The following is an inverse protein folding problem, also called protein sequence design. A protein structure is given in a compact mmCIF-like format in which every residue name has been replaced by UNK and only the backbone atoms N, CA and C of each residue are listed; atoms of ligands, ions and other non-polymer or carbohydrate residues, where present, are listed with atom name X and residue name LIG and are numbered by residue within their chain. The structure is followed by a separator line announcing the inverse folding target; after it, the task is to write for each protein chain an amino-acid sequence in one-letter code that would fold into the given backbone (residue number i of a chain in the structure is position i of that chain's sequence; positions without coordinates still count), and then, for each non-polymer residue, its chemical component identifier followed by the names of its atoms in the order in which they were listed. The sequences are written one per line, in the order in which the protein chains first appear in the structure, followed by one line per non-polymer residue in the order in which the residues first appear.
data_IF_980429752572
#
_entry.id   IF_980429752572
#
_cell.length_a   1.000
_cell.length_b   1.000
_cell.length_c   1.000
_cell.angle_alpha   90.00
_cell.angle_beta   90.00
_cell.angle_gamma   90.00
#
_symmetry.space_group_name_H-M   'P 1'
#
loop_
_entity.id
_entity.type
_entity.pdbx_description
1 polymer ?
#
# COMPACT_ATOMS: atom_id res chain seq x y z
N UNK A 1 -7.95 16.31 -8.24
CA UNK A 1 -7.08 16.33 -9.45
C UNK A 1 -7.54 14.85 -10.04
N UNK A 2 -7.63 14.76 -11.07
CA UNK A 2 -8.07 13.23 -11.54
C UNK A 2 -6.79 12.34 -11.74
N UNK A 3 -6.98 11.52 -11.47
CA UNK A 3 -5.56 10.49 -12.34
C UNK A 3 -4.84 10.56 -13.75
N UNK A 4 -5.67 10.63 -14.52
CA UNK A 4 -5.06 10.87 -15.89
C UNK A 4 -4.03 12.38 -15.70
N UNK A 5 -4.25 13.20 -15.03
CA UNK A 5 -3.80 14.22 -14.90
C UNK A 5 -2.28 14.52 -14.19
N UNK A 6 -2.25 12.89 -13.68
CA UNK A 6 -0.70 12.31 -12.83
C UNK A 6 0.68 12.03 -14.09
N UNK A 7 1.78 12.42 -13.76
CA UNK A 7 2.86 12.08 -14.08
C UNK A 7 2.55 10.98 -14.91
N UNK A 8 2.35 10.05 -14.32
CA UNK A 8 2.06 8.47 -14.69
C UNK A 8 2.01 8.19 -16.01
N UNK A 9 2.92 6.94 -16.79
CA UNK A 9 2.72 7.28 -17.92
C UNK A 9 3.07 8.27 -19.27
N UNK A 10 3.51 9.54 -18.57
CA UNK A 10 4.16 10.05 -19.51
C UNK A 10 5.75 10.68 -19.48
N UNK A 11 6.32 11.08 -20.19
CA UNK A 11 7.44 11.54 -20.29
C UNK A 11 7.82 12.44 -19.33
N UNK A 12 9.73 12.22 -18.41
CA UNK A 12 9.40 13.02 -17.39
C UNK A 12 10.90 13.59 -17.35
N UNK A 13 10.86 14.73 -17.07
CA UNK A 13 12.13 15.45 -16.90
C UNK A 13 12.56 15.81 -15.52
N UNK A 14 13.86 15.08 -15.29
CA UNK A 14 14.20 15.23 -13.94
C UNK A 14 14.44 16.70 -13.41
N UNK A 15 14.31 17.04 -12.15
CA UNK A 15 14.85 18.32 -11.49
C UNK A 15 16.12 18.46 -10.52
N UNK A 16 17.01 19.31 -10.92
CA UNK A 16 18.19 18.86 -9.86
C UNK A 16 18.15 20.18 -8.72
N UNK A 17 16.64 20.56 -8.69
CA UNK A 17 16.57 21.13 -7.27
C UNK A 17 15.12 20.83 -6.85
N UNK A 18 15.15 20.94 -5.29
CA UNK A 18 14.13 20.27 -4.46
C UNK A 18 12.78 21.09 -4.99
N UNK A 19 11.35 20.51 -4.98
CA UNK A 19 10.41 20.98 -6.00
C UNK A 19 9.01 20.11 -4.94
N UNK A 20 8.52 20.86 -3.98
CA UNK A 20 7.40 20.11 -4.03
C UNK A 20 6.17 20.28 -4.62
N UNK A 21 6.19 20.80 -5.56
CA UNK A 21 4.89 20.95 -6.63
C UNK A 21 4.66 19.55 -7.36
N UNK A 22 5.76 18.75 -7.35
CA UNK A 22 5.71 17.35 -8.23
C UNK A 22 4.78 16.62 -7.35
N UNK A 23 4.54 16.33 -6.00
CA UNK A 23 3.65 15.89 -5.63
C UNK A 23 1.99 16.08 -6.05
N UNK A 24 2.00 14.89 -6.61
CA UNK A 24 0.20 14.82 -7.28
C UNK A 24 -0.87 13.86 -6.39
N UNK A 25 -1.60 14.69 -5.67
CA UNK A 25 -2.69 14.45 -4.74
C UNK A 25 -3.74 13.30 -5.58
N UNK A 26 -4.41 12.30 -4.73
CA UNK A 26 -5.15 11.38 -5.25
C UNK A 26 -6.13 11.44 -4.33
N UNK A 27 -7.75 12.42 -4.87
CA UNK A 27 -8.40 11.80 -3.42
C UNK A 27 -8.93 10.32 -3.53
N UNK A 28 -9.25 9.75 -2.41
CA UNK A 28 -10.13 8.62 -1.96
C UNK A 28 -11.36 8.35 -2.48
N UNK A 29 -11.78 9.89 -2.34
CA UNK A 29 -13.63 9.72 -2.05
C UNK A 29 -14.21 8.89 -3.29
N UNK A 30 -13.47 9.59 -4.77
CA UNK A 30 -14.42 8.89 -6.02
C UNK A 30 -14.01 7.21 -6.07
N UNK A 31 -12.76 6.51 -5.56
CA UNK A 31 -12.64 5.21 -5.72
C UNK A 31 -13.03 4.40 -4.36
N UNK A 32 -13.69 5.49 -3.10
CA UNK A 32 -14.51 4.96 -2.50
C UNK A 32 -15.88 4.41 -2.41
N UNK A 33 -16.45 5.38 -3.46
CA UNK A 33 -17.83 5.31 -3.50
C UNK A 33 -17.87 4.84 -4.21
N UNK A 34 -17.34 4.22 -5.54
CA UNK A 34 -17.29 3.02 -6.35
C UNK A 34 -17.41 2.12 -5.57
N UNK A 35 -16.97 1.31 -4.76
CA UNK A 35 -16.96 0.34 -3.53
C UNK A 35 -18.19 0.36 -2.49
N UNK A 36 -18.67 1.60 -2.53
CA UNK A 36 -19.78 1.54 -1.55
C UNK A 36 -19.31 2.60 -0.34
N UNK A 37 -17.93 3.01 0.19
CA UNK A 37 -17.57 3.25 1.01
C UNK A 37 -17.95 4.95 0.98
N UNK A 38 -18.86 4.90 2.25
CA UNK A 38 -19.46 6.28 2.13
C UNK A 38 -18.93 7.41 3.44
N UNK A 39 -19.49 8.21 3.86
CA UNK A 39 -18.25 9.67 4.68
C UNK A 39 -18.04 9.15 6.34
N UNK A 40 -18.60 7.32 6.50
CA UNK A 40 -17.48 6.95 7.59
C UNK A 40 -17.09 6.02 7.01
N UNK A 41 -15.77 5.59 7.03
CA UNK A 41 -15.12 4.64 7.14
C UNK A 41 -15.31 3.56 7.87
N UNK A 42 -15.54 2.18 7.18
CA UNK A 42 -15.90 0.89 8.22
C UNK A 42 -14.59 0.09 8.23
N UNK A 43 -13.26 0.69 8.19
CA UNK A 43 -12.00 0.25 8.74
C UNK A 43 -10.97 1.83 8.85
N UNK A 44 -10.39 1.28 10.39
CA UNK A 44 -9.15 2.45 10.46
C UNK A 44 -8.04 1.65 9.98
N UNK A 45 -6.73 2.54 9.69
CA UNK A 45 -5.70 1.58 8.71
C UNK A 45 -4.80 3.15 8.80
N UNK A 46 -3.46 2.76 7.14
CA UNK A 46 -2.11 2.91 6.95
C UNK A 46 -2.13 2.52 5.59
N UNK A 47 -1.23 3.62 4.90
CA UNK A 47 -1.01 3.19 3.68
C UNK A 47 0.98 3.27 4.10
N UNK A 48 1.47 2.24 4.60
CA UNK A 48 2.97 2.44 4.80
C UNK A 48 3.69 2.14 3.26
N UNK A 49 4.87 3.78 2.64
CA UNK A 49 5.46 3.60 2.03
C UNK A 49 6.78 2.91 2.77
N UNK A 50 7.04 2.57 1.55
CA UNK A 50 9.21 2.28 1.66
C UNK A 50 9.72 3.07 0.36
N UNK A 51 10.11 3.74 0.66
CA UNK A 51 11.37 4.96 -0.38
C UNK A 51 12.85 4.52 -0.53
N UNK A 52 13.79 3.45 -1.46
CA UNK A 52 14.58 2.92 -1.36
C UNK A 52 16.20 3.55 -1.60
N UNK A 53 15.73 4.35 -2.22
CA UNK A 53 16.17 5.74 -3.48
C UNK A 53 16.53 7.03 -2.86
N UNK A 54 16.35 7.54 -1.52
CA UNK A 54 16.72 8.83 -1.37
C UNK A 54 17.93 9.16 -1.12
N UNK A 55 18.02 10.26 -1.47
CA UNK A 55 19.41 10.81 -1.95
C UNK A 55 19.51 12.56 -1.35
N UNK A 56 20.30 12.99 -0.86
CA UNK A 56 20.67 14.17 -1.30
C UNK A 56 22.14 15.06 -0.49
N UNK A 57 22.30 16.02 -0.86
CA UNK A 57 23.74 16.50 -0.69
C UNK A 57 23.44 17.30 0.75
N UNK A 58 24.72 17.02 1.43
CA UNK A 58 25.01 18.02 2.45
C UNK A 58 25.68 19.23 2.65
N UNK A 59 25.60 20.82 3.15
CA UNK A 59 26.20 21.91 3.27
C UNK A 59 27.33 21.58 2.19
N UNK A 60 28.14 20.55 2.54
CA UNK A 60 29.65 20.48 1.27
C UNK A 60 29.79 19.78 0.23
N UNK A 61 28.14 19.53 -0.16
CA UNK A 61 27.87 18.56 -1.80
C UNK A 61 28.43 17.16 -1.47
N UNK A 62 28.36 16.75 -0.24
CA UNK A 62 28.77 15.12 -0.18
C UNK A 62 27.18 14.69 -0.41
N UNK A 63 27.25 13.44 -0.81
CA UNK A 63 26.32 12.84 -1.09
C UNK A 63 25.52 11.92 0.20
N UNK A 64 24.34 12.01 0.34
CA UNK A 64 23.82 11.22 1.67
C UNK A 64 22.88 10.15 0.91
N UNK A 65 22.41 8.90 1.76
CA UNK A 65 21.52 8.58 1.54
C UNK A 65 20.64 7.90 2.74
N UNK A 66 19.60 7.90 2.40
CA UNK A 66 18.72 6.67 3.22
C UNK A 66 17.56 5.84 2.76
N UNK A 67 16.78 5.10 3.95
CA UNK A 67 16.07 4.22 3.39
C UNK A 67 14.82 5.56 4.09
N UNK A 68 13.66 5.97 3.55
CA UNK A 68 12.55 6.26 3.85
C UNK A 68 11.38 5.65 4.35
N UNK A 69 10.52 5.34 5.42
CA UNK A 69 9.52 4.73 5.66
C UNK A 69 8.30 5.87 6.02
N UNK A 70 6.96 5.77 5.29
CA UNK A 70 6.47 6.86 5.64
C UNK A 70 4.99 5.97 6.13
N UNK A 71 4.37 6.44 6.87
CA UNK A 71 2.99 6.02 7.62
C UNK A 71 1.40 6.97 6.84
N UNK A 72 1.01 6.96 5.78
CA UNK A 72 -0.26 7.39 5.70
C UNK A 72 -1.46 7.12 6.12
N UNK A 73 -2.11 7.96 7.02
CA UNK A 73 -3.73 7.30 7.93
C UNK A 73 -4.43 7.16 6.51
N UNK A 74 -5.34 6.47 6.66
CA UNK A 74 -6.21 5.26 5.65
C UNK A 74 -7.25 6.44 5.53
N UNK A 75 -7.52 7.37 6.74
CA UNK A 75 -8.58 8.74 6.57
C UNK A 75 -8.00 10.38 5.97
N UNK A 76 -6.39 9.66 5.39
CA UNK A 76 -6.53 10.59 4.73
C UNK A 76 -7.17 11.25 3.63
N UNK A 77 -7.66 12.99 3.08
CA UNK A 77 -8.53 12.99 2.10
C UNK A 77 -7.53 12.33 0.83
N UNK A 78 -6.42 12.40 0.68
CA UNK A 78 -5.66 11.82 -0.51
C UNK A 78 -4.59 10.99 -0.42
N UNK A 79 -4.75 10.25 -1.34
CA UNK A 79 -3.42 9.00 -1.27
C UNK A 79 -2.27 10.29 -2.35
N UNK A 80 -1.16 9.69 -2.71
CA UNK A 80 -0.27 10.19 -2.95
C UNK A 80 0.16 9.50 -4.38
N UNK A 81 0.12 9.74 -5.74
CA UNK A 81 0.52 8.77 -6.75
C UNK A 81 1.94 8.51 -6.86
N UNK A 82 2.14 7.28 -6.79
CA UNK A 82 3.68 6.76 -6.85
C UNK A 82 4.78 7.59 -7.63
N UNK A 83 4.36 7.77 -8.90
CA UNK A 83 5.41 8.47 -9.94
C UNK A 83 5.80 10.14 -9.40
N UNK A 84 4.71 10.65 -9.12
CA UNK A 84 4.61 12.05 -8.48
C UNK A 84 5.54 12.07 -7.07
N UNK A 85 5.84 10.93 -6.30
CA UNK A 85 6.35 11.10 -5.11
C UNK A 85 7.66 9.88 -5.52
N UNK A 86 8.14 9.75 -6.67
CA UNK A 86 9.48 9.52 -7.20
C UNK A 86 9.84 10.69 -7.72
N UNK A 87 9.43 11.43 -8.20
CA UNK A 87 9.76 12.46 -9.01
C UNK A 87 10.31 13.38 -8.03
N UNK A 88 9.38 14.12 -6.94
CA UNK A 88 9.64 14.49 -5.71
C UNK A 88 10.79 14.19 -5.08
N UNK A 89 10.57 13.06 -4.20
CA UNK A 89 11.69 12.59 -3.55
C UNK A 89 13.35 12.81 -4.77
N UNK A 90 12.93 12.46 -6.07
CA UNK A 90 14.72 12.90 -6.73
C UNK A 90 14.76 14.31 -6.55
N UNK A 91 14.10 15.01 -6.81
CA UNK A 91 14.33 16.51 -6.61
C UNK A 91 15.27 17.06 -5.44
N UNK A 92 15.65 15.76 -4.06
CA UNK A 92 16.40 16.04 -3.45
C UNK A 92 17.85 15.65 -3.56
N UNK A 93 18.28 15.09 -4.95
CA UNK A 93 19.21 14.25 -5.34
C UNK A 93 20.73 15.13 -5.45
N UNK A 94 20.10 16.28 -5.90
CA UNK A 94 21.21 17.50 -6.18
C UNK A 94 20.90 18.69 -4.60
N UNK A 95 19.87 18.40 -4.26
CA UNK A 95 20.01 19.72 -3.00
C UNK A 95 20.40 19.55 -1.78
N UNK A 96 20.83 20.70 -1.61
CA UNK A 96 21.80 20.86 -0.73
C UNK A 96 20.94 21.05 1.28
N UNK A 97 20.70 20.10 2.02
CA UNK A 97 19.98 20.26 3.12
C UNK A 97 20.95 20.71 4.25
N UNK A 98 21.00 21.35 5.34
CA UNK A 98 22.02 21.79 6.48
C UNK A 98 21.74 19.99 7.28
N UNK A 99 20.84 19.49 7.85
CA UNK A 99 21.03 17.97 8.20
C UNK A 99 19.71 17.06 7.66
N UNK A 100 19.74 15.44 8.22
CA UNK A 100 18.70 14.73 8.02
C UNK A 100 17.25 15.12 8.19
N UNK A 101 17.56 15.58 9.92
CA UNK A 101 16.12 16.08 10.81
C UNK A 101 15.58 17.36 9.76
N UNK A 102 16.01 18.09 8.80
CA UNK A 102 15.43 19.05 8.00
C UNK A 102 15.15 18.34 6.76
N UNK A 103 15.62 17.22 6.16
CA UNK A 103 15.08 16.63 4.97
C UNK A 103 14.08 15.53 5.42
N UNK A 104 13.86 15.10 6.48
CA UNK A 104 12.73 14.35 7.64
C UNK A 104 11.67 15.32 7.53
N UNK A 105 11.99 16.73 8.13
CA UNK A 105 10.57 17.34 8.30
C UNK A 105 10.01 18.20 6.98
N UNK A 106 11.06 18.49 6.16
CA UNK A 106 10.66 19.11 5.02
C UNK A 106 9.92 17.63 4.00
N UNK A 107 10.17 16.38 3.76
CA UNK A 107 9.37 15.82 3.71
C UNK A 107 7.96 15.35 4.23
N UNK A 108 8.12 15.21 5.32
CA UNK A 108 6.68 15.35 6.26
C UNK A 108 5.52 16.49 6.09
N UNK A 109 6.06 17.65 5.85
CA UNK A 109 5.44 18.49 6.12
C UNK A 109 4.86 18.58 4.27
N UNK A 110 5.39 18.49 3.25
CA UNK A 110 5.32 18.34 1.97
C UNK A 110 4.25 17.28 1.71
N UNK A 111 4.43 16.24 2.11
CA UNK A 111 3.67 14.91 2.02
C UNK A 111 2.62 15.19 2.54
N UNK A 112 2.57 15.64 4.32
CA UNK A 112 1.02 15.70 4.98
C UNK A 112 -0.17 16.84 4.14
N UNK A 113 0.71 17.55 3.54
CA UNK A 113 0.00 18.52 2.35
C UNK A 113 -0.30 18.02 1.72
N UNK A 114 0.11 17.22 0.51
CA UNK A 114 -0.58 16.61 -0.44
C UNK A 114 -1.46 15.43 0.00
N UNK A 115 -1.52 14.77 0.97
CA UNK A 115 -2.28 13.72 1.69
C UNK A 115 -3.76 14.53 2.69
N UNK A 116 -3.23 15.87 3.00
CA UNK A 116 -4.60 16.52 3.78
C UNK A 116 -4.73 15.94 5.16
N UNK A 117 -3.82 15.07 5.53
CA UNK A 117 -2.99 14.53 6.72
C UNK A 117 -2.06 14.92 7.52
N UNK A 118 -1.78 14.57 8.58
CA UNK A 118 -0.34 14.20 9.00
C UNK A 118 0.18 13.23 8.86
N UNK A 119 1.24 12.89 8.34
CA UNK A 119 2.04 11.79 8.14
C UNK A 119 3.25 11.65 8.64
N UNK A 120 3.67 9.85 9.34
CA UNK A 120 4.73 9.44 9.97
C UNK A 120 5.74 9.92 8.65
N UNK A 121 7.10 9.82 9.10
CA UNK A 121 8.48 10.13 8.28
C UNK A 121 9.55 9.49 9.21
N UNK A 122 10.07 8.32 8.95
CA UNK A 122 11.15 7.79 9.72
C UNK A 122 12.48 7.29 8.54
N UNK A 123 13.07 7.51 8.69
CA UNK A 123 14.87 7.95 7.72
C UNK A 123 15.95 6.72 8.31
N UNK A 124 15.99 5.90 8.04
CA UNK A 124 16.80 4.88 8.28
C UNK A 124 18.27 5.19 7.52
N UNK A 125 19.22 5.98 8.20
CA UNK A 125 20.41 5.80 7.94
C UNK A 125 21.44 4.38 7.10
N UNK A 126 22.40 4.89 6.81
CA UNK A 126 23.33 3.75 6.35
C UNK A 126 23.97 3.24 7.82
N UNK A 127 23.84 3.66 8.32
CA UNK A 127 24.51 2.52 10.16
C UNK A 127 23.29 1.81 10.59
N UNK A 128 21.55 1.84 10.37
CA UNK A 128 20.87 1.24 10.70
C UNK A 128 20.15 0.78 9.19
N UNK A 129 20.64 0.12 8.21
CA UNK A 129 20.31 -0.56 7.17
C UNK A 129 21.17 -2.58 7.21
N UNK A 130 21.36 -2.85 8.65
CA UNK A 130 21.97 -3.94 8.83
C UNK A 130 21.00 -4.29 9.66
N UNK A 131 19.86 -3.66 9.97
CA UNK A 131 18.53 -3.42 11.41
C UNK A 131 17.37 -3.91 10.15
N UNK A 132 17.59 -3.73 8.83
CA UNK A 132 16.53 -3.55 7.80
C UNK A 132 16.44 -4.92 7.68
N UNK A 133 15.45 -6.30 7.96
CA UNK A 133 15.59 -7.33 7.81
C UNK A 133 14.60 -7.90 6.88
N UNK A 134 14.17 -8.75 6.49
CA UNK A 134 13.14 -9.42 5.47
C UNK A 134 12.83 -10.50 6.31
N UNK A 135 11.56 -10.72 5.87
CA UNK A 135 10.49 -11.49 6.45
C UNK A 135 9.81 -12.12 5.40
N UNK A 136 8.69 -13.17 6.07
CA UNK A 136 7.63 -13.78 5.01
C UNK A 136 5.87 -13.50 6.10
N UNK A 137 4.84 -13.62 5.56
CA UNK A 137 3.63 -13.12 6.32
C UNK A 137 3.44 -14.91 7.18
N UNK A 138 3.72 -14.29 8.17
CA UNK A 138 2.48 -15.34 9.63
C UNK A 138 1.14 -15.65 8.85
N UNK A 139 0.94 -17.01 9.18
CA UNK A 139 -0.24 -17.44 8.86
C UNK A 139 -0.51 -19.04 8.25
N UNK A 140 -1.49 -19.30 7.33
CA UNK A 140 -1.66 -20.14 6.89
C UNK A 140 -1.26 -19.83 5.40
N UNK A 141 -0.83 -20.35 4.45
CA UNK A 141 -0.48 -20.04 3.06
C UNK A 141 -1.75 -20.04 2.53
N UNK A 142 -2.37 -20.06 1.80
CA UNK A 142 -3.44 -20.21 0.78
C UNK A 142 -2.88 -21.23 -0.36
N UNK A 143 -1.38 -20.37 -0.71
CA UNK A 143 -1.50 -20.67 -2.30
C UNK A 143 -0.98 -22.83 -2.34
N UNK A 144 -1.09 -23.17 -0.99
CA UNK A 144 -1.03 -25.01 -0.80
C UNK A 144 -2.24 -25.67 -1.46
N UNK A 145 -3.41 -24.62 -1.88
CA UNK A 145 -4.49 -25.15 -2.65
C UNK A 145 -4.22 -25.71 -3.99
N UNK A 146 -4.51 -26.57 -4.20
CA UNK A 146 -4.59 -27.01 -5.90
C UNK A 146 -5.75 -26.68 -5.92
N UNK A 147 -6.14 -25.82 -7.08
CA UNK A 147 -7.43 -25.64 -7.39
C UNK A 147 -7.38 -24.66 -8.83
N UNK A 148 -9.12 -24.99 -9.37
CA UNK A 148 -8.59 -24.19 -10.88
C UNK A 148 -9.53 -22.58 -10.49
N UNK A 149 -9.00 -22.29 -11.67
CA UNK A 149 -9.15 -20.63 -11.36
C UNK A 149 -9.64 -20.03 -12.81
N UNK A 150 -10.77 -19.84 -13.15
CA UNK A 150 -11.10 -18.90 -14.83
C UNK A 150 -12.06 -17.39 -14.06
N UNK A 151 -12.01 -16.95 -13.24
CA UNK A 151 -12.68 -15.63 -12.97
C UNK A 151 -10.90 -15.07 -13.27
N UNK A 152 -10.76 -13.83 -13.85
CA UNK A 152 -9.58 -12.56 -13.80
C UNK A 152 -9.96 -11.33 -13.91
N UNK A 153 -11.27 -11.08 -13.04
CA UNK A 153 -11.54 -10.11 -12.19
C UNK A 153 -12.50 -9.46 -11.09
N UNK A 154 -12.18 -9.11 -10.40
CA UNK A 154 -12.77 -8.89 -8.59
C UNK A 154 -14.07 -9.41 -8.81
N UNK A 155 -14.25 -10.28 -8.32
CA UNK A 155 -15.93 -10.90 -8.03
C UNK A 155 -16.36 -11.04 -6.88
N UNK A 156 -16.80 -10.82 -6.08
CA UNK A 156 -17.07 -10.94 -4.51
C UNK A 156 -18.21 -12.22 -3.96
N UNK A 157 -19.00 -12.44 -5.46
CA UNK A 157 -19.61 -13.88 -5.38
C UNK A 157 -19.06 -14.65 -5.15
N UNK A 158 -17.40 -15.16 -5.40
CA UNK A 158 -16.85 -16.04 -5.26
C UNK A 158 -16.40 -16.43 -3.80
N UNK A 159 -16.89 -15.20 -2.89
CA UNK A 159 -16.79 -15.21 -0.97
C UNK A 159 -17.72 -15.98 -0.58
N UNK A 160 -17.36 -17.10 0.14
CA UNK A 160 -18.77 -17.76 1.17
C UNK A 160 -17.74 -18.15 2.41
N UNK A 161 -18.67 -18.28 3.62
CA UNK A 161 -18.09 -18.81 5.27
C UNK A 161 -19.41 -19.86 5.93
N UNK A 162 -18.74 -20.60 6.69
CA UNK A 162 -19.85 -21.28 7.23
C UNK A 162 -20.26 -20.86 8.07
N UNK A 163 -21.70 -20.33 7.81
CA UNK A 163 -22.17 -18.89 8.95
C UNK A 163 -23.22 -19.73 10.38
N UNK A 164 -23.22 -20.95 10.02
CA UNK A 164 -23.96 -22.26 11.12
C UNK A 164 -23.18 -22.67 11.46
N UNK A 165 -21.82 -22.39 11.99
CA UNK A 165 -20.74 -22.94 12.40
C UNK A 165 -20.31 -21.94 13.56
N UNK A 166 -19.57 -22.48 14.56
CA UNK A 166 -19.07 -21.32 15.66
C UNK A 166 -18.03 -21.09 15.51
N UNK A 167 -17.47 -19.26 15.58
CA UNK A 167 -16.30 -18.42 14.97
C UNK A 167 -15.04 -19.15 15.09
N UNK A 168 -14.27 -18.71 14.46
CA UNK A 168 -13.18 -19.33 14.30
C UNK A 168 -11.75 -17.42 14.09
N UNK A 169 -10.89 -17.95 14.69
CA UNK A 169 -9.95 -17.26 14.61
C UNK A 169 -8.75 -17.28 13.25
N UNK A 170 -8.42 -16.79 12.60
CA UNK A 170 -7.49 -17.65 11.71
C UNK A 170 -6.81 -16.37 10.76
N UNK A 171 -5.57 -16.48 10.32
CA UNK A 171 -4.61 -15.87 9.80
C UNK A 171 -4.47 -16.24 8.34
N UNK A 172 -4.98 -16.06 6.87
CA UNK A 172 -4.58 -16.69 6.16
C UNK A 172 -3.77 -15.94 4.84
N UNK A 173 -2.94 -15.95 4.38
CA UNK A 173 -2.16 -15.36 3.71
C UNK A 173 -2.07 -15.72 1.88
N UNK A 174 -1.57 -15.22 0.88
CA UNK A 174 -1.40 -15.17 -0.39
C UNK A 174 -0.05 -14.71 -1.02
N UNK A 175 0.61 -15.14 -1.75
CA UNK A 175 1.55 -14.15 -2.51
C UNK A 175 1.61 -14.20 -4.14
N UNK A 176 -0.03 -14.62 -4.00
CA UNK A 176 -0.77 -14.90 -5.79
C UNK A 176 -1.24 -13.48 -6.06
N UNK A 177 -1.10 -12.39 -5.14
CA UNK A 177 -2.22 -10.97 -5.64
C UNK A 177 -1.37 -10.57 -6.75
N UNK A 178 -2.14 -10.08 -7.70
CA UNK A 178 -1.62 -9.47 -9.14
C UNK A 178 -2.44 -8.58 -9.30
N UNK A 179 -1.97 -7.50 -9.50
CA UNK A 179 -3.01 -6.49 -10.47
C UNK A 179 -2.61 -5.76 -11.15
N UNK A 180 -3.37 -4.93 -12.54
CA UNK A 180 -2.56 -3.88 -13.03
C UNK A 180 -2.99 -2.49 -12.76
N UNK A 181 -1.65 -1.20 -12.69
CA UNK A 181 -1.78 -0.06 -12.79
C UNK A 181 -2.70 1.15 -13.52
N UNK A 182 -3.55 1.70 -13.31
CA UNK A 182 -4.30 2.07 -13.98
C UNK A 182 -4.54 3.26 -14.84
N UNK A 183 -3.00 3.56 -15.18
CA UNK A 183 -2.42 4.61 -15.83
C UNK A 183 -1.51 3.83 -16.83
N UNK A 184 -0.45 2.96 -17.01
CA UNK A 184 0.18 2.64 -17.29
C UNK A 184 0.23 0.68 -17.80
N UNK A 185 -0.92 0.21 -17.25
CA UNK A 185 -1.14 -1.12 -17.38
C UNK A 185 -0.35 -2.03 -17.61
N UNK A 186 0.80 -1.53 -16.70
CA UNK A 186 2.26 -2.60 -15.99
C UNK A 186 1.37 -3.51 -15.63
N UNK A 187 1.87 -4.65 -14.46
CA UNK A 187 1.60 -5.37 -13.81
C UNK A 187 1.87 -5.39 -12.29
N UNK A 188 1.29 -5.04 -11.21
CA UNK A 188 1.30 -5.02 -9.78
C UNK A 188 1.65 -6.10 -9.66
N UNK A 189 2.58 -6.72 -8.50
CA UNK A 189 2.80 -7.50 -7.78
C UNK A 189 2.77 -7.36 -6.17
N UNK A 190 1.78 -8.08 -5.76
CA UNK A 190 1.82 -8.24 -4.39
C UNK A 190 1.37 -9.24 -3.24
N UNK A 191 1.70 -9.57 -1.97
CA UNK A 191 1.03 -10.63 -1.26
C UNK A 191 0.33 -9.85 -0.50
N UNK A 192 -1.14 -10.80 0.22
CA UNK A 192 -1.94 -10.45 1.14
C UNK A 192 -1.95 -11.09 2.03
N UNK A 193 -2.37 -10.69 2.90
CA UNK A 193 -2.64 -11.39 4.57
C UNK A 193 -3.59 -10.77 4.95
N UNK A 194 -4.71 -11.76 5.65
CA UNK A 194 -6.17 -11.66 6.07
C UNK A 194 -6.07 -13.04 7.23
N UNK A 195 -6.44 -11.56 8.05
CA UNK A 195 -6.93 -12.25 9.80
C UNK A 195 -8.22 -11.65 9.73
N UNK A 196 -8.73 -12.45 10.25
CA UNK A 196 -9.67 -12.56 11.34
C UNK A 196 -10.74 -13.55 11.74
N UNK A 197 -12.03 -12.73 12.44
CA UNK A 197 -12.58 -13.67 13.81
C UNK A 197 -13.84 -13.68 13.30
N UNK A 198 -15.03 -15.04 12.88
CA UNK A 198 -16.22 -14.91 12.46
C UNK A 198 -16.01 -15.94 12.18
N UNK A 199 -17.41 -15.92 10.82
CA UNK A 199 -17.57 -17.20 10.38
C UNK A 199 -16.55 -18.17 9.92
N UNK A 200 -16.51 -19.36 9.47
CA UNK A 200 -15.14 -19.68 9.12
C UNK A 200 -15.03 -19.44 7.27
N UNK A 201 -14.40 -18.49 6.60
CA UNK A 201 -14.00 -18.34 5.76
C UNK A 201 -14.00 -19.29 4.85
N UNK A 202 -14.25 -20.11 3.75
CA UNK A 202 -13.90 -21.10 2.43
C UNK A 202 -12.62 -20.63 1.82
N UNK A 203 -11.45 -21.28 2.17
CA UNK A 203 -10.00 -20.47 1.61
C UNK A 203 -9.67 -21.16 0.24
N UNK A 204 -10.61 -21.74 -0.25
CA UNK A 204 -10.60 -22.02 -1.89
C UNK A 204 -10.97 -20.95 -2.52
N UNK A 205 -12.70 -20.58 -1.83
CA UNK A 205 -13.13 -19.63 -2.59
C UNK A 205 -12.38 -18.05 -2.64
N UNK A 206 -11.77 -17.83 -1.19
CA UNK A 206 -11.05 -16.51 -0.76
C UNK A 206 -9.68 -16.96 -2.27
N UNK A 207 -8.99 -17.75 -2.32
CA UNK A 207 -8.11 -17.85 -3.04
C UNK A 207 -8.67 -17.57 -4.43
N UNK A 208 -10.19 -18.17 -4.78
CA UNK A 208 -10.22 -18.08 -6.22
C UNK A 208 -10.52 -16.18 -6.68
N UNK A 209 -11.08 -15.49 -5.52
CA UNK A 209 -11.36 -14.24 -5.16
C UNK A 209 -10.36 -13.25 -4.75
N UNK A 210 -8.86 -13.84 -4.47
CA UNK A 210 -7.60 -13.14 -4.70
C UNK A 210 -7.08 -13.16 -5.94
N UNK A 211 -7.31 -14.11 -6.74
CA UNK A 211 -6.23 -14.59 -7.75
C UNK A 211 -7.53 -13.66 -8.96
N UNK A 212 -8.79 -13.50 -8.65
CA UNK A 212 -9.56 -13.01 -9.60
C UNK A 212 -9.13 -11.23 -9.75
N UNK A 213 -8.34 -10.76 -9.13
CA UNK A 213 -7.55 -9.45 -9.19
C UNK A 213 -6.86 -9.30 -10.15
N UNK A 214 -5.93 -10.67 -11.16
CA UNK A 214 -5.23 -10.25 -11.90
C UNK A 214 -5.18 -10.09 -13.44
N UNK A 215 -6.12 -9.24 -13.82
CA UNK A 215 -6.45 -8.70 -14.54
C UNK A 215 -7.29 -7.08 -14.42
N UNK A 216 -7.54 -7.10 -12.98
CA UNK A 216 -8.22 -5.72 -12.41
C UNK A 216 -7.29 -4.73 -12.89
N UNK A 217 -7.56 -3.80 -12.57
CA UNK A 217 -7.10 -2.52 -13.12
C UNK A 217 -6.87 -1.19 -11.85
N UNK A 218 -6.47 -0.70 -10.30
CA UNK A 218 -6.61 -0.32 -9.53
C UNK A 218 -5.51 0.12 -8.88
N UNK A 219 -5.91 1.36 -8.17
CA UNK A 219 -4.18 1.17 -7.15
C UNK A 219 -3.96 0.78 -5.87
N UNK A 220 -3.25 0.08 -5.56
CA UNK A 220 -2.89 -0.75 -4.34
C UNK A 220 -3.70 -0.88 -3.23
N UNK A 221 -3.60 0.83 -2.36
CA UNK A 221 -4.55 1.42 -1.58
C UNK A 221 -6.25 0.79 -1.99
N UNK A 222 -6.73 0.97 -2.95
CA UNK A 222 -8.36 0.12 -3.56
C UNK A 222 -8.33 -0.83 -3.60
N UNK A 223 -7.83 -1.58 -4.45
CA UNK A 223 -7.28 -3.03 -4.23
C UNK A 223 -7.10 -3.54 -2.79
N UNK A 224 -6.80 -3.53 -1.88
CA UNK A 224 -7.05 -3.90 -0.22
C UNK A 224 -8.60 -3.11 0.25
N UNK A 225 -8.78 -1.82 0.09
CA UNK A 225 -9.98 -1.52 0.38
C UNK A 225 -11.07 -1.92 -0.61
N UNK A 226 -11.33 -2.80 -1.40
CA UNK A 226 -11.81 -3.29 -2.22
C UNK A 226 -12.36 -5.10 -1.29
N UNK A 227 -11.16 -5.60 -1.19
CA UNK A 227 -10.81 -6.52 -0.60
C UNK A 227 -11.25 -7.02 0.85
N UNK A 228 -11.44 -5.40 1.90
CA UNK A 228 -11.83 -5.70 3.28
C UNK A 228 -13.40 -5.26 2.64
N UNK A 229 -13.81 -4.53 1.77
CA UNK A 229 -15.40 -4.80 2.06
C UNK A 229 -16.26 -5.44 1.48
N UNK A 230 -15.66 -6.55 0.25
CA UNK A 230 -16.34 -7.32 -0.27
C UNK A 230 -15.88 -8.82 1.03
N UNK A 231 -14.81 -9.24 1.45
CA UNK A 231 -15.29 -9.76 2.86
C UNK A 231 -15.52 -9.56 3.92
N UNK A 232 -15.77 -8.18 4.32
CA UNK A 232 -17.12 -7.98 5.40
C UNK A 232 -18.40 -8.31 4.69
N UNK A 233 -18.73 -7.98 3.55
CA UNK A 233 -19.98 -8.06 2.97
C UNK A 233 -20.46 -9.39 3.21
N UNK A 234 -19.52 -10.19 2.20
CA UNK A 234 -20.28 -11.91 2.37
C UNK A 234 -19.51 -12.66 3.41
N UNK A 235 -18.32 -12.48 4.06
CA UNK A 235 -18.22 -13.30 5.24
C UNK A 235 -18.49 -12.78 6.78
N UNK A 236 -19.02 -11.82 6.48
CA UNK A 236 -19.42 -10.93 7.92
C UNK A 236 -18.35 -11.13 9.09
N UNK A 237 -17.44 -11.20 8.76
CA UNK A 237 -16.44 -11.08 10.00
C UNK A 237 -16.90 -10.09 11.18
N UNK A 238 -16.48 -10.40 12.34
CA UNK A 238 -16.68 -9.57 13.68
C UNK A 238 -15.15 -8.65 13.91
N UNK A 239 -14.22 -9.19 13.53
CA UNK A 239 -12.69 -8.41 13.42
C UNK A 239 -12.11 -8.93 11.86
N UNK A 240 -11.74 -8.11 11.44
CA UNK A 240 -10.92 -7.93 10.06
C UNK A 240 -9.94 -7.30 9.80
N UNK A 241 -8.49 -7.55 9.45
CA UNK A 241 -7.63 -7.04 9.30
C UNK A 241 -7.39 -7.12 8.38
N UNK A 242 -6.85 -6.78 7.08
CA UNK A 242 -6.38 -6.85 5.58
C UNK A 242 -4.87 -5.94 5.26
N UNK A 243 -3.77 -7.12 5.25
CA UNK A 243 -2.88 -6.64 5.13
C UNK A 243 -2.12 -6.83 3.40
N UNK A 244 -1.62 -5.72 3.02
CA UNK A 244 -1.24 -5.63 1.19
C UNK A 244 0.62 -5.47 1.42
N UNK A 245 1.56 -6.30 0.62
CA UNK A 245 2.58 -5.15 0.50
C UNK A 245 3.04 -5.85 -1.14
N UNK A 246 3.03 -4.69 -1.89
CA UNK A 246 3.72 -4.55 -2.81
C UNK A 246 4.68 -4.50 -3.32
N UNK A 247 4.95 -5.39 -4.32
CA UNK A 247 6.35 -4.89 -4.94
C UNK A 247 7.02 -3.63 -5.38
N UNK A 248 8.26 -3.21 -5.21
CA UNK A 248 8.33 -1.85 -5.80
C UNK A 248 8.45 -1.33 -7.16
N UNK A 249 7.61 -0.25 -7.29
CA UNK A 249 7.60 0.47 -9.07
C UNK A 249 8.50 1.75 -9.08
N UNK A 250 9.85 1.44 -9.66
CA UNK A 250 10.77 3.36 -9.32
C UNK A 250 11.37 3.34 -7.90
N UNK A 251 11.37 2.68 -7.27
CA UNK A 251 12.28 2.80 -6.44
C UNK A 251 11.10 3.28 -4.99
N UNK A 252 9.75 2.95 -5.06
CA UNK A 252 9.18 2.87 -4.31
C UNK A 252 7.91 1.85 -3.84
N UNK A 253 8.02 0.96 -2.58
CA UNK A 253 6.41 0.35 -2.75
C UNK A 253 5.80 0.57 -1.68
N UNK A 254 4.18 0.01 -1.57
CA UNK A 254 3.54 0.57 -0.92
C UNK A 254 2.18 -0.23 -0.26
N UNK A 255 2.52 -0.35 1.06
CA UNK A 255 2.08 -1.46 1.81
C UNK A 255 0.67 -1.27 2.43
N UNK A 256 -0.38 -0.88 2.00
CA UNK A 256 -1.61 -0.72 2.11
C UNK A 256 -2.46 -1.82 3.43
N UNK A 257 -2.50 -1.63 4.82
CA UNK A 257 -3.31 -1.98 5.84
C UNK A 257 -4.71 -1.28 6.12
N UNK A 258 -5.95 -2.10 6.49
CA UNK A 258 -6.95 -1.80 6.54
C UNK A 258 -7.78 -2.85 7.87
N UNK A 259 -7.98 -2.22 8.79
CA UNK A 259 -8.62 -3.04 9.93
C UNK A 259 -10.09 -2.45 10.78
N UNK A 260 -11.02 -3.44 11.28
CA UNK A 260 -12.51 -2.83 12.05
C UNK A 260 -11.77 -2.73 13.61
N UNK A 261 -11.01 -3.12 14.33
CA UNK A 261 -10.47 -3.97 15.50
C UNK A 261 -8.58 -3.62 15.73
N UNK A 262 -8.81 -3.26 17.16
CA UNK A 262 -8.09 -2.68 17.65
C UNK A 262 -6.68 -3.35 17.78
N UNK A 263 -5.58 -2.97 16.51
CA UNK A 263 -4.24 -4.07 16.61
C UNK A 263 -3.10 -2.79 16.54
N UNK A 264 -2.16 -3.56 17.43
CA UNK A 264 -0.68 -3.10 16.96
C UNK A 264 -0.82 -2.72 15.64
N UNK A 265 0.16 -1.56 14.83
CA UNK A 265 0.58 -1.41 13.78
C UNK A 265 1.27 -3.04 13.19
N UNK A 266 0.81 -3.48 11.70
CA UNK A 266 1.32 -4.25 11.02
C UNK A 266 2.97 -4.29 11.17
N UNK A 267 4.34 -4.97 11.31
CA UNK A 267 5.56 -4.92 10.77
C UNK A 267 5.60 -4.20 9.66
N UNK A 268 6.77 -3.79 9.24
CA UNK A 268 7.38 -3.11 7.78
C UNK A 268 8.50 -3.90 7.65
N UNK A 269 8.42 -5.10 7.80
CA UNK A 269 10.01 -6.03 6.95
C UNK A 269 9.38 -6.69 6.13
N UNK A 270 10.14 -6.16 4.97
CA UNK A 270 10.07 -6.26 3.58
C UNK A 270 9.93 -7.98 3.43
N UNK A 271 8.88 -8.46 2.73
CA UNK A 271 9.14 -10.12 1.85
C UNK A 271 9.89 -9.79 0.85
N UNK A 272 10.26 -11.03 0.61
CA UNK A 272 11.24 -11.69 -0.46
C UNK A 272 11.48 -10.67 -1.86
N UNK A 273 10.53 -10.58 -2.30
CA UNK A 273 10.10 -9.61 -3.68
C UNK A 273 9.81 -8.18 -3.57
N UNK A 274 9.75 -7.51 -2.44
CA UNK A 274 9.71 -6.27 -2.37
C UNK A 274 10.71 -5.51 -2.98
#
# INVERSE_FOLDING_TARGET
MTPEQSPLGKASTYTEQYDASLLFPIARKTAREAIGIGAQLPFFGTDIWNAYELSWLNKRGKPQIAVATFFVPADSSNIVESKSFKLYLGSFAQTAFESIEVVRDTIKRDVSTACGSTVSVHLATPHEFGKLQMEEFEGLSLDRLDLDADVYQPDASLLSAAHDEAPVEETLFSNLLKSNCPVTGQPDWGSVQIHYVGPQIDQAALLRYIISYRNHTGFHEQCVERIFIDVMKACKPVKLAVYARYTRRGGLDINPFRTNYNLPMPDNMRLARQ
#
